data_IF_194505204982
#
_entry.id   IF_194505204982
#
_cell.length_a   1.000
_cell.length_b   1.000
_cell.length_c   1.000
_cell.angle_alpha   90.00
_cell.angle_beta   90.00
_cell.angle_gamma   90.00
#
_symmetry.space_group_name_H-M   'P 1'
#
loop_
_entity.id
_entity.type
_entity.pdbx_description
1 polymer ?
#
# COMPACT_ATOMS: atom_id res chain seq x y z
N UNK A 1 3.08 9.47 -3.51
CA UNK A 1 2.69 8.14 -2.90
C UNK A 1 1.60 8.62 -2.27
N UNK A 2 0.61 7.28 -2.47
CA UNK A 2 -0.97 6.89 -1.95
C UNK A 2 -0.73 5.41 -0.99
N UNK A 3 -1.46 5.59 0.04
CA UNK A 3 -2.03 4.43 0.86
C UNK A 3 -3.85 4.54 1.27
N UNK A 4 -4.02 3.74 1.13
CA UNK A 4 -5.85 3.54 1.90
C UNK A 4 -5.82 1.37 1.05
N UNK A 5 -7.35 2.12 0.78
CA UNK A 5 -8.15 1.29 0.71
C UNK A 5 -8.62 0.77 -0.95
N UNK A 6 -8.86 -0.31 -1.41
CA UNK A 6 -9.48 -0.31 -2.57
C UNK A 6 -10.60 -1.46 -2.43
N UNK A 7 -11.86 -1.46 -3.32
CA UNK A 7 -12.60 -2.68 -3.22
C UNK A 7 -12.95 -3.23 -3.87
N UNK A 8 -13.44 -4.67 -3.87
CA UNK A 8 -13.93 -5.51 -5.23
C UNK A 8 -14.07 -4.96 -6.75
N UNK A 9 -14.59 -3.53 -6.48
CA UNK A 9 -14.81 -2.96 -7.90
C UNK A 9 -13.85 -2.44 -8.65
N UNK A 10 -12.30 -2.15 -8.01
CA UNK A 10 -11.28 -1.49 -7.80
C UNK A 10 -11.21 -0.01 -7.70
N UNK A 11 -12.24 0.29 -6.71
CA UNK A 11 -12.37 1.51 -6.50
C UNK A 11 -11.34 2.10 -5.55
N UNK A 12 -10.48 2.97 -5.72
CA UNK A 12 -9.82 3.46 -4.42
C UNK A 12 -10.14 4.63 -3.26
N UNK A 13 -9.74 3.95 -2.28
CA UNK A 13 -10.39 5.41 -0.60
C UNK A 13 -8.72 5.68 -0.29
N UNK A 14 -8.30 6.64 0.57
CA UNK A 14 -7.25 7.19 1.22
C UNK A 14 -7.60 6.38 2.16
N UNK A 15 -6.47 6.59 3.36
CA UNK A 15 -6.58 6.20 5.14
C UNK A 15 -7.63 6.20 5.31
N UNK A 16 -8.26 8.02 5.25
CA UNK A 16 -9.82 8.01 6.09
C UNK A 16 -11.07 7.70 5.19
N UNK A 17 -10.90 6.70 4.41
CA UNK A 17 -11.81 6.49 3.51
C UNK A 17 -12.29 7.31 2.65
N UNK A 18 -11.86 8.18 2.37
CA UNK A 18 -12.53 9.08 1.05
C UNK A 18 -12.13 8.47 -0.40
N UNK A 19 -13.11 8.63 -0.91
CA UNK A 19 -12.97 8.20 -2.41
C UNK A 19 -12.29 8.72 -3.19
N UNK A 20 -10.96 8.07 -3.65
CA UNK A 20 -9.66 8.77 -4.41
C UNK A 20 -10.54 8.82 -6.18
N UNK A 21 -10.06 9.41 -7.37
CA UNK A 21 -10.46 9.66 -8.44
C UNK A 21 -9.53 8.65 -9.32
N UNK A 22 -9.54 7.46 -8.79
CA UNK A 22 -8.85 6.52 -9.33
C UNK A 22 -9.36 4.99 -9.02
N UNK A 23 -9.31 4.21 -10.17
CA UNK A 23 -9.46 2.66 -10.08
C UNK A 23 -7.79 2.38 -9.79
N UNK A 24 -7.95 1.11 -8.79
CA UNK A 24 -6.57 0.48 -8.46
C UNK A 24 -6.58 -0.44 -9.54
N UNK A 25 -7.81 -1.13 -9.66
CA UNK A 25 -7.38 -2.33 -10.21
C UNK A 25 -9.07 -2.51 -11.32
N UNK A 26 -8.87 -3.59 -12.34
CA UNK A 26 -10.44 -3.44 -13.49
C UNK A 26 -10.69 -4.59 -12.56
N UNK A 27 -11.83 -4.73 -13.13
CA UNK A 27 -13.00 -5.49 -13.40
C UNK A 27 -12.68 -7.00 -13.21
N UNK A 28 -11.31 -7.66 -13.24
CA UNK A 28 -10.76 -8.86 -13.18
C UNK A 28 -10.38 -9.04 -11.97
N UNK A 29 -9.91 -7.36 -11.10
CA UNK A 29 -9.17 -7.33 -10.32
C UNK A 29 -7.38 -7.56 -10.29
N UNK A 30 -7.19 -7.37 -11.71
CA UNK A 30 -5.56 -6.83 -12.25
C UNK A 30 -5.34 -5.36 -11.73
N UNK A 31 -4.49 -5.17 -11.60
CA UNK A 31 -3.65 -3.82 -11.53
C UNK A 31 -4.31 -3.04 -12.78
N UNK A 32 -5.03 -1.63 -12.79
CA UNK A 32 -5.47 -1.27 -13.49
C UNK A 32 -4.36 -0.28 -14.25
N UNK A 33 -3.58 -0.48 -15.43
CA UNK A 33 -2.71 0.43 -15.78
C UNK A 33 -3.19 1.44 -17.14
N UNK A 34 -2.14 2.40 -17.29
CA UNK A 34 -2.25 3.42 -17.98
C UNK A 34 -1.66 2.41 -19.78
N UNK A 35 -2.11 3.71 -20.30
CA UNK A 35 -1.81 3.51 -22.34
C UNK A 35 -0.25 3.24 -22.25
N UNK A 36 -0.10 2.19 -22.52
CA UNK A 36 1.52 1.51 -22.56
C UNK A 36 2.30 1.47 -21.33
N UNK A 37 1.57 1.78 -20.30
CA UNK A 37 2.53 0.58 -18.63
C UNK A 37 2.10 -0.81 -19.00
N UNK A 38 3.03 -1.55 -18.49
CA UNK A 38 3.16 -3.02 -18.46
C UNK A 38 3.44 -3.49 -17.24
N UNK A 39 3.01 -4.45 -16.65
CA UNK A 39 3.15 -5.46 -15.55
C UNK A 39 4.77 -5.74 -15.74
N UNK A 40 5.97 -5.47 -15.40
CA UNK A 40 7.28 -5.65 -15.22
C UNK A 40 7.61 -6.86 -14.04
N UNK A 41 7.37 -6.65 -12.72
CA UNK A 41 7.08 -7.43 -11.81
C UNK A 41 5.80 -7.64 -10.87
N UNK A 42 5.47 -8.76 -10.96
CA UNK A 42 4.54 -9.24 -9.96
C UNK A 42 4.97 -10.51 -9.11
N UNK A 43 5.29 -10.05 -7.81
CA UNK A 43 5.72 -11.07 -6.98
C UNK A 43 4.41 -11.19 -5.68
N UNK A 44 4.74 -12.43 -4.51
CA UNK A 44 3.76 -11.98 -3.34
C UNK A 44 4.91 -11.51 -2.30
N UNK A 45 4.82 -10.97 -1.28
CA UNK A 45 5.37 -9.94 -0.41
C UNK A 45 4.89 -10.15 0.71
N UNK A 46 5.67 -9.50 1.87
CA UNK A 46 5.10 -9.03 3.44
C UNK A 46 5.42 -7.54 3.24
N UNK A 47 4.13 -7.03 3.29
CA UNK A 47 4.54 -5.36 3.74
C UNK A 47 3.86 -5.03 4.81
N UNK A 48 5.34 -4.26 5.42
CA UNK A 48 4.96 -3.09 6.24
C UNK A 48 6.02 -1.97 6.58
N UNK A 49 4.70 -1.10 7.56
CA UNK A 49 5.26 0.23 7.05
C UNK A 49 5.05 1.52 8.32
N UNK A 50 6.67 2.47 8.44
CA UNK A 50 6.57 2.62 9.63
C UNK A 50 6.53 4.37 9.27
N UNK A 51 5.51 5.28 10.09
CA UNK A 51 5.63 6.95 9.66
C UNK A 51 6.61 7.06 10.64
N UNK A 52 7.82 7.46 10.10
CA UNK A 52 9.23 8.53 10.69
C UNK A 52 9.06 9.37 11.58
N UNK A 53 8.40 9.66 12.52
CA UNK A 53 8.11 10.66 13.34
C UNK A 53 9.84 10.68 14.50
N UNK A 54 9.64 11.48 15.20
CA UNK A 54 10.97 11.69 16.30
C UNK A 54 11.26 10.12 16.90
N UNK A 55 10.16 9.19 17.20
CA UNK A 55 9.97 8.15 17.23
C UNK A 55 9.32 7.37 16.21
N UNK A 56 9.84 6.14 15.26
CA UNK A 56 9.07 5.55 14.19
C UNK A 56 7.59 4.57 15.09
N UNK A 57 6.58 4.90 14.33
CA UNK A 57 5.18 4.61 14.42
C UNK A 57 4.89 3.87 13.44
N UNK A 58 3.93 2.45 14.14
CA UNK A 58 3.74 1.74 13.29
C UNK A 58 2.56 2.08 12.33
N UNK A 59 2.52 2.29 11.14
CA UNK A 59 1.43 3.13 10.10
C UNK A 59 0.36 1.66 8.98
N UNK A 60 1.37 0.73 8.62
CA UNK A 60 1.03 -0.74 8.08
C UNK A 60 1.54 -1.83 8.73
N UNK A 61 0.74 -2.34 9.73
CA UNK A 61 1.06 -4.03 9.99
C UNK A 61 1.59 -4.90 9.31
N UNK A 62 2.56 -5.25 9.37
CA UNK A 62 3.48 -6.71 8.61
C UNK A 62 1.50 -7.57 7.80
N UNK A 63 1.83 -7.57 6.48
CA UNK A 63 0.61 -7.93 5.91
C UNK A 63 1.21 -8.50 4.86
N UNK A 64 0.51 -9.75 4.17
CA UNK A 64 0.43 -10.34 3.06
C UNK A 64 0.17 -9.78 1.27
N UNK A 65 0.64 -10.30 0.53
CA UNK A 65 0.11 -9.28 -1.02
C UNK A 65 0.74 -9.34 -1.86
N UNK A 66 0.76 -8.81 -3.13
CA UNK A 66 1.48 -8.78 -3.90
C UNK A 66 1.65 -7.02 -4.34
N UNK A 67 3.00 -7.45 -4.75
CA UNK A 67 4.41 -6.03 -4.81
C UNK A 67 4.51 -5.84 -6.60
N UNK A 68 3.88 -5.45 -7.05
CA UNK A 68 3.43 -5.11 -8.59
C UNK A 68 4.50 -3.99 -9.04
N UNK A 69 5.31 -3.70 -9.93
CA UNK A 69 6.16 -2.56 -10.73
C UNK A 69 5.84 -2.58 -12.34
N UNK A 70 5.44 -1.50 -12.70
CA UNK A 70 5.09 -1.23 -13.81
C UNK A 70 5.95 -0.42 -14.57
N UNK A 71 7.28 -0.17 -14.03
CA UNK A 71 8.16 0.78 -14.83
C UNK A 71 7.65 2.33 -14.35
N UNK A 72 6.80 2.55 -13.87
CA UNK A 72 6.62 3.70 -13.45
C UNK A 72 6.19 4.03 -12.13
N UNK A 73 4.84 3.28 -11.67
CA UNK A 73 5.27 3.11 -9.88
C UNK A 73 5.42 1.75 -9.16
N UNK A 74 5.49 1.50 -8.19
CA UNK A 74 5.16 0.29 -6.96
C UNK A 74 4.02 0.44 -6.85
N UNK A 75 3.39 -0.64 -6.60
CA UNK A 75 1.78 -1.27 -5.99
C UNK A 75 2.47 -2.31 -5.10
N UNK A 76 1.89 -2.01 -4.16
CA UNK A 76 1.73 -3.55 -2.65
C UNK A 76 0.47 -3.56 -2.71
N UNK A 77 -0.30 -4.27 -2.56
CA UNK A 77 -1.33 -4.73 -2.73
C UNK A 77 -2.20 -5.95 -1.70
N UNK A 78 -3.04 -5.71 -0.51
CA UNK A 78 -3.10 -7.07 0.60
C UNK A 78 -3.62 -8.20 -0.14
N UNK A 79 -3.75 -9.11 0.16
CA UNK A 79 -3.98 -9.97 -0.35
C UNK A 79 -5.64 -10.12 0.16
N UNK A 80 -6.35 -10.64 -0.66
CA UNK A 80 -8.31 -10.87 -0.48
C UNK A 80 -8.76 -12.01 1.03
N UNK A 81 -9.40 -11.25 1.88
CA UNK A 81 -9.78 -12.30 2.50
C UNK A 81 -9.38 -12.80 3.95
N UNK A 82 -8.11 -11.75 4.10
CA UNK A 82 -7.02 -11.67 5.33
C UNK A 82 -8.31 -12.20 6.49
N UNK A 83 -7.92 -12.94 7.44
CA UNK A 83 -8.38 -12.64 8.77
C UNK A 83 -7.78 -10.88 9.73
N UNK A 84 -9.02 -10.84 9.98
CA UNK A 84 -8.95 -9.17 10.84
C UNK A 84 -9.54 -9.64 12.03
N UNK A 85 -8.90 -8.93 12.96
CA UNK A 85 -9.48 -8.55 14.06
C UNK A 85 -9.41 -7.84 14.81
N UNK A 86 -10.66 -6.81 15.91
CA UNK A 86 -9.94 -4.87 15.74
C UNK A 86 -8.78 -4.61 16.12
N UNK A 87 -8.64 -3.63 15.27
CA UNK A 87 -9.26 -2.73 14.22
C UNK A 87 -9.25 -3.39 12.76
N UNK A 88 -10.13 -3.76 12.51
CA UNK A 88 -10.72 -4.12 11.20
C UNK A 88 -9.75 -3.91 10.08
N UNK A 89 -8.54 -2.99 9.89
CA UNK A 89 -7.75 -2.81 8.63
C UNK A 89 -6.51 -2.95 9.35
N UNK A 90 -5.52 -3.34 8.66
CA UNK A 90 -3.98 -3.11 8.62
C UNK A 90 -3.44 -1.67 9.13
N UNK A 91 -3.89 -0.71 8.72
CA UNK A 91 -3.71 0.65 8.91
C UNK A 91 -3.47 0.88 10.40
N UNK A 92 -2.48 1.29 11.05
CA UNK A 92 -2.75 1.54 12.69
C UNK A 92 -3.18 3.25 12.25
N UNK A 93 -4.68 3.39 12.01
CA UNK A 93 -5.18 4.71 12.04
C UNK A 93 -6.81 4.62 12.60
N UNK A 94 -7.21 5.46 13.23
CA UNK A 94 -8.75 5.64 13.80
C UNK A 94 -9.47 6.11 12.66
N UNK A 95 -10.02 5.63 12.32
CA UNK A 95 -11.23 5.83 11.25
C UNK A 95 -12.49 6.52 11.82
N UNK A 96 -12.97 7.68 11.23
CA UNK A 96 -14.61 7.63 12.36
C UNK A 96 -15.65 7.22 11.30
N UNK A 97 -15.69 5.97 11.10
CA UNK A 97 -16.51 5.17 10.08
C UNK A 97 -16.81 4.25 11.64
N UNK A 98 -18.13 3.95 11.44
CA UNK A 98 -18.99 2.93 12.13
C UNK A 98 -18.16 1.34 12.08
N UNK A 99 -17.94 0.85 13.12
CA UNK A 99 -16.99 -0.56 13.30
C UNK A 99 -17.58 -1.53 12.06
N UNK A 100 -18.89 -1.51 12.59
CA UNK A 100 -20.08 -2.94 11.14
C UNK A 100 -19.54 -2.05 9.97
N UNK A 101 -19.60 -0.67 9.42
CA UNK A 101 -18.87 0.01 8.05
C UNK A 101 -17.75 -0.80 7.36
N UNK A 102 -17.09 -0.70 8.45
CA UNK A 102 -15.34 -1.09 7.59
C UNK A 102 -15.65 -2.44 7.67
N UNK A 103 -16.50 -3.26 8.96
CA UNK A 103 -16.37 -4.87 8.86
C UNK A 103 -17.25 -5.10 7.32
N UNK A 104 -18.11 -4.31 6.92
CA UNK A 104 -18.83 -4.81 5.68
C UNK A 104 -18.08 -4.49 4.45
N UNK A 105 -16.71 -3.40 4.44
CA UNK A 105 -16.16 -3.07 3.43
C UNK A 105 -14.54 -4.31 3.22
N UNK A 106 -14.75 -4.71 3.96
CA UNK A 106 -13.95 -5.71 4.29
C UNK A 106 -14.21 -7.42 4.43
N UNK A 107 -15.41 -7.77 4.86
CA UNK A 107 -16.05 -8.86 4.31
C UNK A 107 -16.99 -9.48 2.86
N UNK A 108 -17.75 -7.79 3.05
CA UNK A 108 -18.51 -7.91 1.72
C UNK A 108 -18.44 -7.15 0.17
N UNK A 109 -17.66 -6.19 0.64
CA UNK A 109 -16.85 -5.49 -0.44
C UNK A 109 -15.67 -6.22 -0.86
N UNK A 110 -15.04 -7.14 -0.38
CA UNK A 110 -14.06 -7.68 -0.93
C UNK A 110 -12.66 -6.21 -0.93
N UNK A 111 -12.88 -5.61 0.46
CA UNK A 111 -11.53 -4.53 0.88
C UNK A 111 -10.43 -5.13 0.97
N UNK A 112 -9.33 -4.51 0.47
CA UNK A 112 -8.12 -4.35 1.02
C UNK A 112 -7.23 -3.16 0.69
N UNK A 113 -6.29 -3.38 1.40
CA UNK A 113 -5.16 -1.90 2.13
C UNK A 113 -3.87 -2.38 0.44
N UNK A 114 -4.11 -0.88 0.32
CA UNK A 114 -2.45 -1.08 -1.00
C UNK A 114 -2.18 -0.07 -0.39
N UNK A 115 -0.49 -0.06 -0.80
CA UNK A 115 0.30 1.02 -1.36
C UNK A 115 0.88 1.19 -2.30
N UNK A 116 0.82 2.88 -2.81
CA UNK A 116 1.26 2.64 -4.26
C UNK A 116 2.38 3.95 -4.34
N UNK A 117 3.89 3.95 -5.19
CA UNK A 117 4.29 5.02 -4.49
C UNK A 117 5.31 5.12 -6.25
N UNK A 118 5.49 6.01 -6.74
CA UNK A 118 6.75 6.26 -7.93
C UNK A 118 8.06 6.28 -7.75
N UNK A 119 9.16 6.48 -8.51
CA UNK A 119 10.35 6.95 -8.34
C UNK A 119 10.80 8.07 -7.68
N UNK A 120 9.47 9.44 -7.62
CA UNK A 120 9.90 10.82 -6.67
C UNK A 120 9.29 10.60 -5.30
N UNK A 121 8.64 9.48 -4.76
CA UNK A 121 8.66 8.88 -3.52
C UNK A 121 9.80 8.57 -3.02
N UNK A 122 10.77 7.91 -3.41
CA UNK A 122 11.27 7.44 -2.47
C UNK A 122 12.61 8.16 -2.35
N UNK A 123 13.06 8.56 -0.92
CA UNK A 123 14.12 9.00 -0.64
C UNK A 123 15.64 8.03 -0.61
N UNK A 124 15.41 6.89 -0.44
CA UNK A 124 16.61 6.25 -0.07
C UNK A 124 16.09 4.61 -0.10
N UNK A 125 16.92 3.55 -0.13
CA UNK A 125 16.63 2.50 0.24
C UNK A 125 17.90 1.57 0.82
N UNK A 126 17.88 0.86 1.65
CA UNK A 126 18.85 0.01 1.81
C UNK A 126 18.49 -1.63 2.44
N UNK A 127 19.30 -2.90 2.24
CA UNK A 127 19.09 -4.19 2.46
C UNK A 127 19.60 -4.56 4.03
N UNK A 128 18.50 -4.67 4.58
CA UNK A 128 18.07 -4.98 5.99
C UNK A 128 17.66 -6.38 5.85
N UNK A 129 19.08 -7.36 6.21
CA UNK A 129 19.08 -8.88 6.37
C UNK A 129 17.59 -9.40 4.87
N UNK A 130 16.61 -10.22 5.51
CA UNK A 130 15.35 -10.84 4.72
C UNK A 130 14.99 -9.45 3.70
N UNK A 131 14.59 -8.46 4.11
CA UNK A 131 13.96 -7.38 3.73
C UNK A 131 14.54 -6.29 3.19
N UNK A 132 13.91 -5.42 2.38
CA UNK A 132 14.63 -4.01 2.20
C UNK A 132 13.67 -3.31 2.44
N UNK A 133 14.14 -2.09 3.12
CA UNK A 133 14.08 -0.96 3.81
C UNK A 133 14.09 0.27 2.68
N UNK A 134 12.88 0.87 2.74
CA UNK A 134 12.63 2.01 1.50
C UNK A 134 12.09 3.29 2.15
N UNK A 135 13.11 4.36 2.33
CA UNK A 135 12.91 5.62 3.51
C UNK A 135 11.76 6.40 1.29
N UNK A 136 10.31 6.49 2.20
CA UNK A 136 9.52 7.48 1.06
C UNK A 136 9.33 8.50 1.78
N UNK A 137 8.83 9.11 0.80
CA UNK A 137 8.02 10.94 1.39
C UNK A 137 6.61 10.22 1.16
N UNK A 138 5.62 10.93 1.90
CA UNK A 138 4.36 11.13 1.53
C UNK A 138 3.43 12.42 2.21
N UNK A 139 2.04 12.11 1.69
CA UNK A 139 1.28 12.95 2.75
C UNK A 139 1.37 12.33 3.92
N UNK A 140 1.33 13.47 4.57
CA UNK A 140 0.94 13.10 6.76
C UNK A 140 -0.82 12.72 6.69
N UNK A 141 -0.67 11.31 7.82
CA UNK A 141 -2.03 11.18 7.61
C UNK A 141 -2.96 12.03 8.60
N UNK A 142 -4.27 12.35 7.99
CA UNK A 142 -5.07 13.04 8.53
C UNK A 142 -4.70 14.75 8.38
N UNK A 143 -3.45 14.76 7.72
CA UNK A 143 -2.84 16.40 6.90
C UNK A 143 -2.71 16.20 5.46
N UNK A 144 -3.25 16.21 4.74
CA UNK A 144 -2.95 15.69 3.32
C UNK A 144 -1.96 17.29 2.25
N UNK A 145 -1.84 18.05 3.18
CA UNK A 145 -1.35 19.32 2.94
C UNK A 145 0.70 19.37 3.28
N UNK A 146 0.88 18.75 4.60
CA UNK A 146 1.75 18.55 5.49
C UNK A 146 2.20 17.04 4.25
N UNK A 147 3.91 16.78 4.33
CA UNK A 147 4.80 15.52 4.41
C UNK A 147 4.98 15.08 5.55
N UNK A 148 5.12 13.98 5.35
CA UNK A 148 6.04 12.78 6.29
C UNK A 148 7.14 11.70 5.45
N UNK A 149 8.10 11.24 6.32
CA UNK A 149 8.42 10.45 5.89
C UNK A 149 8.05 9.02 6.56
N UNK A 150 8.38 7.71 5.89
CA UNK A 150 7.87 6.48 5.94
C UNK A 150 9.10 5.84 5.76
N UNK A 151 9.13 4.75 6.12
CA UNK A 151 10.39 3.07 6.14
C UNK A 151 9.39 2.34 5.96
N UNK A 152 8.95 1.98 4.32
CA UNK A 152 8.68 0.67 4.13
C UNK A 152 9.22 -0.64 3.82
N UNK A 153 9.06 -1.38 4.41
CA UNK A 153 9.70 -2.83 4.67
C UNK A 153 9.28 -4.13 3.56
N UNK A 154 10.08 -4.57 2.91
CA UNK A 154 9.26 -5.64 2.06
C UNK A 154 10.13 -7.00 2.10
N UNK A 155 9.50 -7.88 1.77
CA UNK A 155 10.13 -9.10 2.42
C UNK A 155 9.49 -10.11 1.84
N UNK A 156 10.04 -11.05 0.91
CA UNK A 156 11.88 -11.08 0.64
C UNK A 156 12.20 -10.13 0.30
N UNK A 157 13.55 -9.87 0.32
CA UNK A 157 14.47 -8.59 -0.50
C UNK A 157 14.79 -8.69 -1.81
N UNK A 158 14.41 -9.85 -2.31
CA UNK A 158 14.71 -10.31 -3.82
C UNK A 158 13.67 -9.43 -4.39
N UNK A 159 12.27 -9.61 -3.66
CA UNK A 159 11.07 -9.27 -4.65
C UNK A 159 11.19 -7.56 -4.68
N UNK A 160 11.32 -6.85 -3.46
CA UNK A 160 11.85 -5.25 -3.19
C UNK A 160 12.77 -5.07 -4.10
N UNK A 161 13.96 -5.77 -4.60
CA UNK A 161 15.14 -4.92 -5.19
C UNK A 161 14.44 -5.67 -7.18
N UNK A 162 13.86 -6.55 -7.05
CA UNK A 162 13.67 -6.67 -8.97
C UNK A 162 12.30 -5.38 -8.77
N UNK A 163 11.02 -5.38 -7.69
CA UNK A 163 10.15 -4.41 -7.67
C UNK A 163 10.80 -2.51 -8.15
N UNK A 164 11.75 -2.05 -7.28
CA UNK A 164 12.32 -0.71 -6.97
C UNK A 164 13.53 -1.18 -8.46
N UNK A 165 14.56 -2.25 -9.25
CA UNK A 165 14.57 -1.84 -10.18
C UNK A 165 14.04 -2.39 -11.83
N UNK A 166 12.78 -2.56 -11.12
CA UNK A 166 12.01 -2.05 -12.75
C UNK A 166 11.61 -0.65 -12.38
N UNK A 167 11.33 -0.02 -11.12
CA UNK A 167 11.02 1.44 -11.36
C UNK A 167 12.05 2.12 -11.87
N UNK A 168 11.88 2.50 -12.75
CA UNK A 168 13.17 3.75 -13.69
C UNK A 168 13.64 4.64 -13.03
#
# INVERSE_FOLDING_TARGET
MIAGFVDARGRAYDVGFRTLRLFLTDEEGLLATGAGEQIAVQEEATVSMSLLEPKPVPFLMPVRGEVISTGVRVVFLATPGLPRTAPFTVFNVSLPLHPSAIEHFFTVQGGREFVQLEKGDVESSTSSGRAMEVTLRGPRPGKAAESARYALRIEPRSVAEKAFAALG
#
